data_IF_275980766856
#
_entry.id   IF_275980766856
#
_cell.length_a   1.000
_cell.length_b   1.000
_cell.length_c   1.000
_cell.angle_alpha   90.00
_cell.angle_beta   90.00
_cell.angle_gamma   90.00
#
_symmetry.space_group_name_H-M   'P 1'
#
loop_
_entity.id
_entity.type
_entity.pdbx_description
1 polymer ?
#
# COMPACT_ATOMS: atom_id res chain seq x y z
N UNK A 1 65.81 2.42 -26.97
CA UNK A 1 65.10 1.17 -26.07
C UNK A 1 64.40 1.66 -25.58
N UNK A 2 62.81 2.06 -25.43
CA UNK A 2 62.51 2.55 -24.53
C UNK A 2 61.72 1.70 -23.21
N UNK A 3 61.91 2.03 -21.69
CA UNK A 3 61.40 1.34 -21.09
C UNK A 3 60.04 1.96 -20.71
N UNK A 4 59.11 0.76 -21.37
CA UNK A 4 57.43 1.02 -20.55
C UNK A 4 57.30 1.23 -19.14
N UNK A 5 56.81 2.35 -18.76
CA UNK A 5 56.80 2.62 -16.88
C UNK A 5 55.61 1.34 -16.83
N UNK A 6 55.97 0.24 -15.82
CA UNK A 6 54.46 -0.04 -15.69
C UNK A 6 54.36 0.45 -14.08
N UNK A 7 53.24 1.11 -14.43
CA UNK A 7 52.73 1.27 -13.08
C UNK A 7 51.70 0.25 -12.36
N UNK A 8 52.11 -0.12 -11.28
CA UNK A 8 51.97 -1.23 -10.10
C UNK A 8 50.54 -0.32 -9.87
N UNK A 9 49.27 -1.40 -9.91
CA UNK A 9 48.31 -1.01 -8.90
C UNK A 9 48.29 -0.56 -7.73
N UNK A 10 48.19 0.53 -7.56
CA UNK A 10 48.38 1.30 -6.21
C UNK A 10 47.37 0.79 -4.98
N UNK A 11 47.46 0.06 -3.79
CA UNK A 11 46.60 -0.29 -2.84
C UNK A 11 44.88 0.44 -2.91
N UNK A 12 45.29 1.71 -2.99
CA UNK A 12 44.46 2.83 -2.89
C UNK A 12 43.27 2.60 -3.87
N UNK A 13 43.96 1.92 -5.31
CA UNK A 13 42.91 1.53 -6.44
C UNK A 13 41.66 0.58 -5.41
N UNK A 14 42.06 -0.77 -4.73
CA UNK A 14 41.25 -1.39 -4.34
C UNK A 14 40.23 -0.66 -3.54
N UNK A 15 41.00 0.26 -2.79
CA UNK A 15 39.83 0.45 -1.71
C UNK A 15 38.81 1.75 -2.91
N UNK A 16 39.19 2.27 -3.24
CA UNK A 16 38.34 3.06 -4.18
C UNK A 16 37.10 2.71 -5.40
N UNK A 17 37.33 0.94 -5.75
CA UNK A 17 36.51 -0.14 -6.00
C UNK A 17 35.97 -0.08 -5.01
N UNK A 18 36.48 -0.78 -3.59
CA UNK A 18 35.62 -1.56 -2.73
C UNK A 18 33.87 -0.65 -2.34
N UNK A 19 34.84 0.74 -2.22
CA UNK A 19 33.66 1.80 -1.65
C UNK A 19 32.57 2.47 -2.80
N UNK A 20 32.90 2.76 -4.09
CA UNK A 20 32.01 2.08 -5.22
C UNK A 20 31.31 1.61 -5.30
N UNK A 21 31.86 0.41 -4.90
CA UNK A 21 31.07 -0.86 -5.65
C UNK A 21 30.00 -1.39 -3.66
N UNK A 22 30.78 -0.77 -2.60
CA UNK A 22 29.11 -0.71 -1.43
C UNK A 22 28.21 0.53 -1.88
N UNK A 23 28.19 1.53 -2.13
CA UNK A 23 28.14 2.46 -2.68
C UNK A 23 26.66 1.83 -3.90
N UNK A 24 26.80 1.22 -4.66
CA UNK A 24 26.08 0.48 -6.10
C UNK A 24 25.26 -0.05 -5.46
N UNK A 25 25.77 -0.94 -4.55
CA UNK A 25 24.82 -2.04 -3.65
C UNK A 25 23.77 -1.20 -2.50
N UNK A 26 23.93 -0.08 -1.78
CA UNK A 26 23.33 0.69 -1.33
C UNK A 26 22.21 1.16 -1.78
N UNK A 27 22.77 2.05 -3.03
CA UNK A 27 21.97 2.40 -4.21
C UNK A 27 21.00 1.37 -4.51
N UNK A 28 21.13 0.34 -5.24
CA UNK A 28 20.25 -0.36 -5.40
C UNK A 28 19.70 -1.15 -4.59
N UNK A 29 19.93 -1.26 -3.46
CA UNK A 29 18.77 -2.13 -2.19
C UNK A 29 18.02 -0.71 -2.05
N UNK A 30 18.31 0.26 -2.03
CA UNK A 30 17.18 1.53 -1.94
C UNK A 30 16.29 1.90 -2.56
N UNK A 31 16.79 1.17 -4.28
CA UNK A 31 15.70 1.48 -5.35
C UNK A 31 14.76 0.53 -5.36
N UNK A 32 15.22 -1.25 -4.60
CA UNK A 32 14.39 -1.71 -4.93
C UNK A 32 13.55 -2.22 -3.57
N UNK A 33 13.58 -1.34 -2.55
CA UNK A 33 12.98 -1.37 -1.26
C UNK A 33 11.49 0.12 -1.85
N UNK A 34 11.73 0.95 -2.64
CA UNK A 34 10.99 1.58 -2.67
C UNK A 34 9.80 1.34 -3.77
N UNK A 35 10.68 0.53 -4.72
CA UNK A 35 9.71 -0.25 -5.96
C UNK A 35 8.73 -0.90 -5.69
N UNK A 36 8.87 -1.46 -4.18
CA UNK A 36 7.62 -2.64 -3.90
C UNK A 36 6.32 -1.46 -2.94
N UNK A 37 5.62 -0.88 -3.60
CA UNK A 37 4.64 -0.65 -3.21
C UNK A 37 3.19 -1.64 -3.95
N UNK A 38 3.17 -2.52 -2.46
CA UNK A 38 1.62 -3.39 -3.40
C UNK A 38 0.64 -2.74 -3.97
N UNK A 39 0.19 -1.42 -3.35
CA UNK A 39 -0.61 -0.44 -3.24
C UNK A 39 -0.54 0.14 -4.99
N UNK A 40 0.57 0.31 -5.38
CA UNK A 40 0.53 1.38 -6.65
C UNK A 40 -0.05 0.61 -7.85
N UNK A 41 0.10 -0.68 -7.96
CA UNK A 41 -0.75 -1.01 -9.31
C UNK A 41 -2.24 -1.44 -9.39
N UNK A 42 -2.81 -0.38 -8.02
CA UNK A 42 -4.27 -0.86 -7.74
C UNK A 42 -4.99 0.25 -8.34
N UNK A 43 -6.34 -0.19 -8.76
CA UNK A 43 -6.86 1.08 -9.35
C UNK A 43 -7.52 1.58 -8.21
N UNK A 44 -7.50 3.22 -7.44
CA UNK A 44 -8.52 3.58 -6.80
C UNK A 44 -10.31 3.37 -7.23
N UNK A 45 -11.31 2.87 -6.36
CA UNK A 45 -12.38 2.56 -6.55
C UNK A 45 -13.11 3.99 -6.68
N UNK A 46 -14.24 3.93 -7.99
CA UNK A 46 -14.87 4.90 -8.29
C UNK A 46 -16.28 4.62 -7.43
N UNK A 47 -15.79 5.56 -6.44
CA UNK A 47 -17.14 5.67 -5.68
C UNK A 47 -18.93 5.93 -6.14
N UNK A 48 -18.63 7.18 -6.82
CA UNK A 48 -20.48 7.02 -7.53
C UNK A 48 -20.40 5.96 -8.33
N UNK A 49 -19.66 5.29 -9.28
CA UNK A 49 -20.25 4.01 -9.63
C UNK A 49 -20.48 3.28 -8.46
N UNK A 50 -19.62 2.60 -7.38
CA UNK A 50 -19.71 1.88 -6.43
C UNK A 50 -21.02 1.73 -6.11
N UNK A 51 -21.54 3.21 -5.94
CA UNK A 51 -23.07 3.81 -5.14
C UNK A 51 -24.22 3.39 -6.08
N UNK A 52 -23.88 3.82 -7.88
CA UNK A 52 -24.89 3.51 -8.49
C UNK A 52 -25.12 2.18 -9.08
N UNK A 53 -24.01 1.23 -8.98
CA UNK A 53 -23.82 -0.51 -9.12
C UNK A 53 -22.77 -0.88 -9.14
N UNK A 54 -22.53 -1.47 -7.56
CA UNK A 54 -21.59 -2.15 -7.03
C UNK A 54 -21.49 -3.51 -7.37
N UNK A 55 -22.92 -4.17 -7.79
CA UNK A 55 -22.81 -5.55 -8.68
C UNK A 55 -21.34 -5.35 -9.91
N UNK A 56 -21.88 -4.42 -10.59
CA UNK A 56 -20.86 -4.34 -12.11
C UNK A 56 -19.22 -4.61 -11.06
N UNK A 57 -19.08 -4.09 -10.01
CA UNK A 57 -17.52 -4.10 -9.72
C UNK A 57 -17.11 -5.80 -9.09
N UNK A 58 -18.00 -6.29 -8.72
CA UNK A 58 -17.96 -7.68 -8.17
C UNK A 58 -16.74 -8.39 -8.43
N UNK A 59 -16.23 -8.90 -7.35
CA UNK A 59 -14.71 -9.71 -7.64
C UNK A 59 -13.86 -8.86 -8.25
N UNK A 60 -13.62 -7.46 -8.29
CA UNK A 60 -12.57 -6.44 -8.24
C UNK A 60 -12.11 -6.22 -7.32
N UNK A 61 -11.11 -6.03 -7.07
CA UNK A 61 -10.07 -5.61 -6.26
C UNK A 61 -9.50 -4.13 -6.61
N UNK A 62 -10.21 -3.08 -5.30
CA UNK A 62 -9.53 -1.52 -5.15
C UNK A 62 -8.97 -0.79 -4.68
N UNK A 63 -8.53 0.39 -4.20
CA UNK A 63 -7.84 1.03 -3.53
C UNK A 63 -8.76 2.02 -2.61
N UNK A 64 -8.70 1.87 -2.01
CA UNK A 64 -9.60 3.51 -0.96
C UNK A 64 -8.72 4.19 0.14
N UNK A 65 -8.67 5.64 -0.19
CA UNK A 65 -8.03 6.11 0.79
C UNK A 65 -9.02 6.60 1.60
N UNK A 66 -9.07 6.76 2.87
CA UNK A 66 -10.54 7.09 3.85
C UNK A 66 -9.46 7.02 5.11
N UNK A 67 -10.90 8.15 5.78
CA UNK A 67 -10.21 7.97 7.16
C UNK A 67 -11.37 7.76 8.47
N UNK A 68 -10.91 6.35 9.03
CA UNK A 68 -12.14 5.99 9.84
C UNK A 68 -12.91 6.89 10.39
N UNK A 69 -13.86 6.44 9.98
CA UNK A 69 -15.11 7.42 10.95
C UNK A 69 -16.05 6.75 12.13
N UNK A 70 -16.42 5.87 12.06
CA UNK A 70 -17.04 4.62 12.89
C UNK A 70 -17.16 3.41 12.61
N UNK A 71 -17.32 2.40 13.99
CA UNK A 71 -17.47 1.35 13.72
C UNK A 71 -18.99 1.04 14.23
N UNK A 72 -19.34 -0.03 12.80
CA UNK A 72 -20.82 0.16 12.70
C UNK A 72 -21.55 -1.52 13.54
N UNK A 73 -20.31 -2.15 13.58
CA UNK A 73 -21.02 -3.66 14.47
C UNK A 73 -19.58 -4.74 14.26
N UNK A 74 -19.57 -5.77 14.80
CA UNK A 74 -18.44 -6.44 15.30
C UNK A 74 -19.51 -8.30 15.39
N UNK A 75 -19.35 -8.99 14.52
CA UNK A 75 -19.11 -10.32 14.86
C UNK A 75 -18.40 -11.32 14.83
N UNK A 76 -18.21 -12.20 16.00
CA UNK A 76 -16.97 -13.22 15.60
C UNK A 76 -16.61 -13.91 15.05
N UNK A 77 -15.93 -14.58 14.15
CA UNK A 77 -15.88 -15.09 13.15
C UNK A 77 -15.93 -14.42 11.54
N UNK A 78 -16.77 -13.21 11.10
CA UNK A 78 -16.97 -12.74 10.27
C UNK A 78 -15.76 -11.42 10.46
N UNK A 79 -15.57 -10.38 11.11
CA UNK A 79 -14.96 -9.29 11.42
C UNK A 79 -15.80 -8.21 12.05
N UNK A 80 -15.52 -6.81 11.59
CA UNK A 80 -16.07 -5.42 11.94
C UNK A 80 -15.82 -5.15 11.03
N UNK A 81 -17.08 -4.16 10.88
CA UNK A 81 -17.85 -3.23 9.82
C UNK A 81 -17.34 -1.97 10.61
N UNK A 82 -16.80 -0.87 9.91
CA UNK A 82 -16.63 0.41 9.55
C UNK A 82 -17.25 0.96 9.13
N UNK A 83 -17.60 2.42 9.31
CA UNK A 83 -17.54 3.21 7.99
C UNK A 83 -16.67 4.49 8.08
N UNK A 84 -15.80 4.25 6.43
CA UNK A 84 -14.78 5.31 5.98
C UNK A 84 -15.08 6.54 5.29
N UNK A 85 -14.96 7.42 5.35
CA UNK A 85 -14.73 8.66 5.07
C UNK A 85 -14.06 8.75 3.68
N UNK A 86 -14.53 8.66 2.34
CA UNK A 86 -14.22 9.12 1.30
C UNK A 86 -14.18 10.34 0.94
N UNK A 87 -12.89 10.88 0.24
CA UNK A 87 -13.07 12.16 -0.21
C UNK A 87 -12.48 13.38 0.94
N UNK A 88 -12.95 14.56 0.53
CA UNK A 88 -12.51 15.91 1.43
C UNK A 88 -13.84 16.34 1.34
N UNK A 89 -14.04 17.03 2.06
CA UNK A 89 -14.85 17.98 1.86
C UNK A 89 -16.77 18.12 2.08
N UNK A 90 -16.97 18.94 0.90
CA UNK A 90 -18.55 18.27 1.05
C UNK A 90 -18.71 17.39 -0.62
N UNK A 91 -17.99 16.40 -0.86
CA UNK A 91 -18.04 15.31 -1.32
C UNK A 91 -17.59 14.38 -0.93
N UNK A 92 -17.13 14.08 0.82
CA UNK A 92 -16.84 13.46 1.50
C UNK A 92 -18.16 12.39 1.56
N UNK A 93 -18.14 11.59 1.09
CA UNK A 93 -19.03 10.08 1.61
C UNK A 93 -18.68 8.75 2.55
N UNK A 94 -19.23 8.57 2.54
CA UNK A 94 -19.11 7.08 3.66
C UNK A 94 -19.76 6.31 2.93
N UNK A 95 -18.47 5.01 3.68
CA UNK A 95 -18.41 3.52 2.64
C UNK A 95 -18.38 2.98 4.20
N UNK A 96 -19.28 2.10 3.88
CA UNK A 96 -19.46 0.58 4.92
C UNK A 96 -18.28 -0.45 4.27
N UNK A 97 -17.29 -0.33 5.26
CA UNK A 97 -16.41 -1.23 5.05
C UNK A 97 -15.72 -2.33 5.77
N UNK A 98 -15.85 -3.69 5.32
CA UNK A 98 -15.65 -5.10 6.37
C UNK A 98 -14.12 -5.02 6.34
N UNK A 99 -13.58 -5.30 7.57
CA UNK A 99 -12.93 -5.67 8.14
C UNK A 99 -12.38 -6.91 8.64
N UNK A 100 -11.87 -8.07 7.56
CA UNK A 100 -12.21 -9.42 8.00
C UNK A 100 -11.36 -9.79 9.71
N UNK A 101 -12.14 -10.76 10.37
CA UNK A 101 -11.29 -11.27 11.61
C UNK A 101 -9.65 -11.73 11.62
N UNK A 102 -9.53 -12.09 10.60
CA UNK A 102 -8.04 -12.61 10.22
C UNK A 102 -6.90 -10.66 10.35
N UNK A 103 -7.43 -9.43 10.12
CA UNK A 103 -7.11 -8.45 10.46
C UNK A 103 -7.06 -7.58 11.48
N UNK A 104 -7.78 -8.12 12.49
CA UNK A 104 -8.05 -7.84 13.50
C UNK A 104 -7.03 -7.35 14.30
N UNK A 105 -5.68 -8.06 14.69
CA UNK A 105 -4.43 -7.46 15.16
C UNK A 105 -3.53 -6.17 14.55
N UNK A 106 -4.54 -5.37 13.51
CA UNK A 106 -4.56 -4.04 13.23
C UNK A 106 -5.08 -3.11 14.10
N UNK A 107 -4.63 -2.37 14.92
CA UNK A 107 -5.36 -1.14 15.80
C UNK A 107 -5.50 0.06 14.94
N UNK A 108 -7.02 -0.61 14.59
CA UNK A 108 -7.88 0.61 13.78
C UNK A 108 -8.72 1.63 15.13
N UNK A 109 -8.75 3.10 14.64
CA UNK A 109 -8.17 3.91 15.51
C UNK A 109 -9.12 5.00 14.36
N UNK A 110 -10.52 5.61 15.35
CA UNK A 110 -11.35 6.91 14.64
C UNK A 110 -10.17 7.56 14.32
N UNK A 111 -10.82 8.55 12.91
CA UNK A 111 -10.19 9.81 12.77
C UNK A 111 -8.65 9.53 11.86
N UNK A 112 -8.47 8.41 12.13
CA UNK A 112 -7.16 7.95 11.69
C UNK A 112 -6.87 7.55 10.02
N UNK A 113 -6.16 7.70 9.06
CA UNK A 113 -6.05 7.75 7.83
C UNK A 113 -5.91 6.34 7.43
N UNK A 114 -6.18 5.41 6.16
CA UNK A 114 -5.32 4.74 5.97
C UNK A 114 -5.70 4.37 4.13
N UNK A 115 -5.20 3.48 4.09
CA UNK A 115 -4.62 2.77 2.31
C UNK A 115 -5.46 1.47 2.60
N UNK A 116 -6.54 1.29 1.91
CA UNK A 116 -7.50 -0.10 2.10
C UNK A 116 -7.15 -0.53 0.82
N UNK A 117 -7.12 -2.26 0.60
CA UNK A 117 -6.75 -2.48 -0.73
C UNK A 117 -8.50 -3.60 -0.19
N UNK A 118 -9.38 -3.33 -0.97
CA UNK A 118 -10.75 -3.82 -1.00
C UNK A 118 -11.31 -4.63 -1.91
N UNK A 119 -11.81 -5.77 -1.75
CA UNK A 119 -12.63 -6.38 -2.50
C UNK A 119 -13.65 -6.46 -2.74
N UNK A 120 -14.51 -6.52 -3.90
CA UNK A 120 -16.02 -5.97 -4.03
C UNK A 120 -16.76 -7.36 -3.84
N UNK A 121 -17.34 -7.70 -2.26
CA UNK A 121 -17.57 -9.06 -2.41
C UNK A 121 -18.99 -9.24 -2.94
N UNK A 122 -19.66 -10.47 -3.39
CA UNK A 122 -21.19 -10.70 -3.32
C UNK A 122 -21.55 -9.91 -2.85
N UNK A 123 -23.24 -9.29 -3.54
CA UNK A 123 -24.06 -8.20 -2.91
C UNK A 123 -23.40 -6.89 -2.99
N UNK A 124 -22.04 -6.74 -3.39
CA UNK A 124 -21.82 -5.35 -3.24
C UNK A 124 -20.45 -4.86 -2.21
N UNK A 125 -20.70 -6.12 -0.80
CA UNK A 125 -20.11 -5.55 0.00
C UNK A 125 -18.10 -5.39 0.12
N UNK A 126 -17.73 -4.41 0.42
CA UNK A 126 -16.56 -4.04 0.66
C UNK A 126 -15.76 -4.53 1.49
N UNK A 127 -15.03 -5.51 1.00
CA UNK A 127 -14.04 -6.38 2.14
C UNK A 127 -13.04 -5.94 2.10
N UNK A 128 -12.06 -5.70 2.65
CA UNK A 128 -11.04 -5.46 2.79
C UNK A 128 -10.12 -6.81 3.21
N UNK A 129 -8.80 -6.60 2.26
CA UNK A 129 -8.19 -7.96 1.96
C UNK A 129 -6.25 -7.65 2.69
N UNK A 130 -6.28 -6.05 2.54
CA UNK A 130 -5.37 -5.56 3.18
C UNK A 130 -5.16 -4.00 3.14
N UNK A 131 -4.90 -3.93 4.51
CA UNK A 131 -4.61 -1.87 5.12
C UNK A 131 -3.43 -1.53 5.55
N UNK A 132 -2.74 -0.29 5.64
CA UNK A 132 -1.80 0.30 5.64
C UNK A 132 -2.35 1.71 6.30
N UNK A 133 -1.70 2.32 6.98
CA UNK A 133 -1.82 3.36 7.57
C UNK A 133 -1.49 4.19 6.37
N UNK A 134 -2.14 5.08 6.28
CA UNK A 134 -1.68 6.48 4.87
C UNK A 134 -0.35 7.43 6.01
#
# INVERSE_FOLDING_TARGET
>A
MTRRASSGLHPAWFAGVGVLAAAAIAAGYFLIAKAHDPYRTLQPLNVPAYLDNANSLRGNVYRINGTLWDSLGWSPGVGRLYSIETGEGAAAELLPVLVPAALNHVNLQKGQRFIFEVEVAEGGILTVRSLRKA
#
